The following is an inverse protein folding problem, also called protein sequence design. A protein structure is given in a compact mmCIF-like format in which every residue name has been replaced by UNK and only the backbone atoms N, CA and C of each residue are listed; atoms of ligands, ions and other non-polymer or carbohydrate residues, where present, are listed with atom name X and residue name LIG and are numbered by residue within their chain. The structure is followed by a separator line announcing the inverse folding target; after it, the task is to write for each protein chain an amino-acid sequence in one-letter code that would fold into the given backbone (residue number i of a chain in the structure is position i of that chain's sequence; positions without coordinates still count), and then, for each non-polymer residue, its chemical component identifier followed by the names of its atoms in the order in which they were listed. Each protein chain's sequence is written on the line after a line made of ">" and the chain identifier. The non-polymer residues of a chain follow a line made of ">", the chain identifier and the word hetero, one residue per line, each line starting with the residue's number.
data_IF_731173886975
#
_entry.id   IF_731173886975
#
_cell.length_a   1.000
_cell.length_b   1.000
_cell.length_c   1.000
_cell.angle_alpha   90.00
_cell.angle_beta   90.00
_cell.angle_gamma   90.00
#
_symmetry.space_group_name_H-M   'P 1'
#
loop_
_entity.id
_entity.type
_entity.pdbx_description
1 polymer ?
#
# COMPACT_ATOMS: atom_id res chain seq x y z
N UNK A 1 30.02 24.77 -32.57
CA UNK A 1 29.76 25.42 -31.31
C UNK A 1 28.35 24.46 -31.12
N UNK A 2 27.50 23.87 -32.22
CA UNK A 2 26.68 23.50 -32.06
C UNK A 2 26.47 22.08 -30.80
N UNK A 3 27.66 21.11 -31.63
CA UNK A 3 27.49 20.28 -30.16
C UNK A 3 27.43 20.26 -28.95
N UNK A 4 28.21 21.63 -28.35
CA UNK A 4 28.18 22.05 -27.06
C UNK A 4 27.22 21.74 -25.78
N UNK A 5 26.04 22.69 -27.24
CA UNK A 5 24.90 23.14 -26.93
C UNK A 5 23.79 21.86 -26.66
N UNK A 6 23.79 21.05 -27.20
CA UNK A 6 23.06 19.28 -27.50
C UNK A 6 23.54 18.97 -25.59
N UNK A 7 24.72 18.60 -25.39
CA UNK A 7 25.35 18.10 -24.76
C UNK A 7 24.46 18.79 -22.96
N UNK A 8 24.72 20.11 -23.16
CA UNK A 8 23.70 20.42 -21.92
C UNK A 8 22.54 20.54 -21.70
N UNK A 9 21.92 20.46 -23.01
CA UNK A 9 20.41 20.10 -22.52
C UNK A 9 20.46 18.69 -22.79
N UNK A 10 20.98 18.17 -22.74
CA UNK A 10 20.89 16.51 -21.96
C UNK A 10 21.27 16.42 -20.65
N UNK A 11 22.33 17.12 -19.90
CA UNK A 11 22.40 17.18 -18.80
C UNK A 11 21.29 17.40 -18.43
N UNK A 12 20.80 18.90 -18.67
CA UNK A 12 19.21 19.53 -17.79
C UNK A 12 18.27 18.58 -18.02
N UNK A 13 18.16 17.33 -18.59
CA UNK A 13 17.30 17.15 -18.29
C UNK A 13 17.54 15.61 -17.49
N UNK A 14 18.62 15.10 -17.48
CA UNK A 14 18.56 14.14 -16.41
C UNK A 14 19.00 15.01 -15.36
N UNK A 15 19.12 15.84 -14.88
CA UNK A 15 18.95 16.37 -13.16
C UNK A 15 17.89 16.49 -13.05
N UNK A 16 16.84 17.13 -14.23
CA UNK A 16 15.08 16.87 -13.67
C UNK A 16 14.32 15.95 -13.25
N UNK A 17 14.98 14.96 -14.01
CA UNK A 17 13.91 13.82 -13.45
C UNK A 17 14.63 12.77 -11.93
N UNK A 18 15.66 13.62 -11.62
CA UNK A 18 16.09 13.30 -10.10
C UNK A 18 14.86 13.67 -8.95
N UNK A 19 14.35 14.94 -9.30
CA UNK A 19 13.46 15.99 -8.36
C UNK A 19 12.05 15.25 -8.44
N UNK A 20 11.20 14.47 -9.18
CA UNK A 20 10.52 13.75 -9.59
C UNK A 20 10.27 11.98 -8.89
N UNK A 21 11.31 11.61 -8.02
CA UNK A 21 11.91 10.51 -7.04
C UNK A 21 12.24 11.12 -5.62
N UNK A 22 11.47 12.42 -5.25
CA UNK A 22 11.68 12.46 -3.79
C UNK A 22 10.78 11.40 -3.07
N UNK A 23 11.26 10.36 -2.39
CA UNK A 23 10.39 9.31 -1.79
C UNK A 23 9.57 10.12 -0.67
N UNK A 24 8.45 10.30 -0.99
CA UNK A 24 7.37 11.20 0.28
C UNK A 24 7.50 10.16 1.50
N UNK A 25 8.12 11.03 2.36
CA UNK A 25 8.75 10.72 3.45
C UNK A 25 7.29 10.69 4.22
N UNK A 26 6.88 9.49 4.32
CA UNK A 26 6.22 8.76 4.92
C UNK A 26 6.65 8.31 6.13
N UNK A 27 6.46 8.73 7.35
CA UNK A 27 7.40 8.61 8.15
C UNK A 27 6.72 6.92 8.73
N UNK A 28 7.98 6.54 8.95
CA UNK A 28 8.72 5.18 9.52
C UNK A 28 7.27 4.56 9.87
N UNK A 29 6.92 3.21 9.78
CA UNK A 29 5.92 2.61 10.08
C UNK A 29 6.05 2.24 11.84
N UNK A 30 5.15 2.72 12.95
CA UNK A 30 5.33 1.99 13.89
C UNK A 30 5.48 0.18 14.13
N UNK A 31 5.79 -0.16 15.02
CA UNK A 31 6.12 -2.03 15.31
C UNK A 31 4.38 -2.24 14.88
N UNK A 32 3.64 -1.38 15.92
CA UNK A 32 1.80 -1.69 15.89
C UNK A 32 1.39 -1.70 14.32
N UNK A 33 1.80 -0.67 13.66
CA UNK A 33 1.43 -0.44 12.02
C UNK A 33 1.66 -1.76 11.79
N UNK A 34 2.90 -2.09 11.18
CA UNK A 34 3.48 -2.78 10.80
C UNK A 34 2.88 -4.11 10.78
N UNK A 35 2.95 -4.72 12.62
CA UNK A 35 2.08 -6.05 12.46
C UNK A 35 0.52 -5.77 11.80
N UNK A 36 0.22 -4.56 12.19
CA UNK A 36 -1.31 -4.57 11.28
C UNK A 36 -1.10 -5.02 9.79
N UNK A 37 -0.22 -4.46 9.35
CA UNK A 37 -0.07 -4.53 7.85
C UNK A 37 -0.13 -5.93 7.51
N UNK A 38 1.12 -6.92 8.11
CA UNK A 38 1.33 -8.25 8.25
C UNK A 38 -0.21 -9.05 8.16
N UNK A 39 -0.52 -8.57 9.08
CA UNK A 39 -2.21 -9.12 9.95
C UNK A 39 -3.00 -8.88 8.57
N UNK A 40 -3.14 -7.48 7.89
CA UNK A 40 -3.67 -7.17 6.74
C UNK A 40 -3.84 -8.01 5.59
N UNK A 41 -2.11 -8.07 5.19
CA UNK A 41 -2.04 -9.23 4.23
C UNK A 41 -2.68 -10.48 4.49
N UNK A 42 -2.19 -11.48 5.67
CA UNK A 42 -2.84 -12.84 5.60
C UNK A 42 -3.86 -12.62 5.89
N UNK A 43 -4.91 -12.25 6.44
CA UNK A 43 -6.17 -12.21 6.28
C UNK A 43 -7.20 -11.72 4.84
N UNK A 44 -6.27 -10.90 4.14
CA UNK A 44 -6.86 -10.73 2.82
C UNK A 44 -6.77 -12.07 1.68
N UNK A 45 -5.58 -12.97 2.16
CA UNK A 45 -5.13 -14.29 1.56
C UNK A 45 -6.49 -14.92 1.68
N UNK A 46 -6.53 -15.11 3.13
CA UNK A 46 -7.46 -15.83 4.00
C UNK A 46 -8.89 -16.12 2.91
N UNK A 47 -8.84 -14.51 3.22
CA UNK A 47 -10.59 -14.56 2.71
C UNK A 47 -10.62 -14.55 1.61
N UNK A 48 -9.57 -14.38 0.46
CA UNK A 48 -9.93 -14.52 -0.52
C UNK A 48 -9.94 -15.68 -1.67
N UNK A 49 -9.05 -16.86 -0.23
CA UNK A 49 -8.78 -18.07 -0.63
C UNK A 49 -10.36 -18.72 -0.42
N UNK A 50 -11.10 -18.85 0.40
CA UNK A 50 -12.87 -18.50 0.63
C UNK A 50 -13.63 -18.15 -0.01
N UNK A 51 -13.40 -17.33 -0.90
CA UNK A 51 -14.25 -16.76 -1.80
C UNK A 51 -14.13 -16.64 -2.97
N UNK A 52 -13.49 -17.30 -3.64
CA UNK A 52 -13.40 -18.08 -5.27
C UNK A 52 -14.22 -17.03 -5.96
N UNK A 53 -15.12 -16.84 -5.93
CA UNK A 53 -16.20 -16.18 -6.82
C UNK A 53 -16.66 -14.58 -6.17
N UNK A 54 -16.63 -13.63 -7.22
CA UNK A 54 -16.80 -12.41 -6.97
C UNK A 54 -15.64 -11.66 -6.28
N UNK A 55 -16.17 -10.07 -5.97
CA UNK A 55 -15.15 -9.11 -5.51
C UNK A 55 -14.28 -9.78 -4.26
N UNK A 56 -12.53 -9.47 -4.35
CA UNK A 56 -11.58 -9.79 -2.87
C UNK A 56 -11.65 -8.25 -2.64
N UNK A 57 -12.65 -7.48 -1.88
CA UNK A 57 -12.75 -6.55 -1.66
C UNK A 57 -13.92 -6.48 -0.61
N UNK A 58 -13.90 -5.38 0.03
CA UNK A 58 -14.71 -4.36 1.14
C UNK A 58 -16.14 -4.65 0.28
N UNK A 59 -16.54 -4.43 -0.75
CA UNK A 59 -17.53 -4.29 -1.62
C UNK A 59 -18.55 -5.59 -1.07
N UNK A 60 -17.59 -6.85 -1.11
CA UNK A 60 -18.05 -8.06 -0.96
C UNK A 60 -18.60 -8.48 0.73
N UNK A 61 -19.53 -8.53 1.33
CA UNK A 61 -19.86 -8.57 2.72
C UNK A 61 -19.19 -10.54 3.41
N UNK A 62 -18.98 -11.14 2.31
CA UNK A 62 -18.69 -12.49 2.65
C UNK A 62 -17.45 -12.00 2.73
N UNK A 63 -16.21 -11.62 1.84
CA UNK A 63 -14.62 -11.28 2.40
C UNK A 63 -14.89 -10.66 3.24
N UNK A 64 -15.80 -9.33 3.40
CA UNK A 64 -15.37 -8.71 4.31
C UNK A 64 -15.22 -8.94 5.85
N UNK A 65 -17.00 -9.65 5.90
CA UNK A 65 -17.03 -10.26 7.23
C UNK A 65 -15.91 -11.32 7.80
N UNK A 66 -15.09 -12.19 6.97
CA UNK A 66 -14.70 -12.76 7.12
C UNK A 66 -12.53 -12.21 7.24
N UNK A 67 -12.87 -10.82 6.48
CA UNK A 67 -11.28 -9.96 6.67
C UNK A 67 -11.42 -9.93 8.20
N UNK A 68 -12.54 -9.32 8.73
CA UNK A 68 -12.46 -8.28 9.97
C UNK A 68 -12.57 -9.26 11.05
N UNK A 69 -13.17 -10.34 10.92
CA UNK A 69 -12.99 -11.56 12.18
C UNK A 69 -11.41 -11.87 12.07
N UNK A 70 -10.88 -11.91 11.00
CA UNK A 70 -9.27 -12.40 11.15
C UNK A 70 -8.45 -11.44 11.67
N UNK A 71 -8.41 -10.21 11.29
CA UNK A 71 -7.66 -8.88 11.59
C UNK A 71 -8.34 -8.90 13.62
N UNK A 72 -9.39 -8.81 13.91
CA UNK A 72 -9.53 -9.12 15.27
C UNK A 72 -9.03 -10.35 16.05
N UNK A 73 -8.92 -11.23 15.29
CA UNK A 73 -8.04 -12.64 15.85
C UNK A 73 -7.09 -12.24 15.93
N UNK A 74 -6.23 -11.76 15.10
CA UNK A 74 -4.73 -10.99 15.22
C UNK A 74 -4.66 -9.90 16.16
N UNK A 75 -5.25 -9.29 17.14
CA UNK A 75 -5.69 -8.18 18.07
C UNK A 75 -5.19 -6.96 17.21
N UNK A 76 -6.32 -6.52 16.04
CA UNK A 76 -6.77 -5.29 15.51
C UNK A 76 -7.79 -5.25 16.16
N UNK A 77 -7.56 -3.47 16.38
CA UNK A 77 -9.24 -3.26 16.83
C UNK A 77 -9.67 -2.47 15.89
N UNK A 78 -11.00 -1.98 16.07
CA UNK A 78 -11.84 -1.16 15.14
C UNK A 78 -11.02 0.03 14.78
N UNK A 79 -10.94 0.50 15.37
CA UNK A 79 -10.29 1.83 15.14
C UNK A 79 -9.07 1.57 14.17
N UNK A 80 -8.20 0.82 14.19
CA UNK A 80 -6.89 0.62 13.41
C UNK A 80 -7.72 0.33 12.36
N UNK A 81 -8.58 -0.95 12.14
CA UNK A 81 -9.16 -1.00 10.69
C UNK A 81 -9.76 -0.26 9.91
N UNK A 82 -10.47 0.37 10.77
CA UNK A 82 -10.74 1.44 9.77
C UNK A 82 -9.99 2.81 8.94
N UNK A 83 -8.87 2.70 10.06
CA UNK A 83 -7.79 3.93 9.23
C UNK A 83 -7.15 2.26 8.11
N UNK A 84 -7.57 1.57 8.03
CA UNK A 84 -7.17 0.70 6.57
C UNK A 84 -7.74 0.56 5.74
N UNK A 85 -9.23 0.92 5.79
CA UNK A 85 -10.54 1.01 4.58
C UNK A 85 -10.72 2.09 4.43
N UNK A 86 -10.63 3.07 4.99
CA UNK A 86 -10.95 4.99 4.82
C UNK A 86 -9.79 5.31 4.55
#
# INVERSE_FOLDING_TARGET
>A
MKKRILSALLLALCLAGLTACAPRHSAPLTFEEQQALAAKQQCSEEASAMNSEGPHNSSNPFWSSYFEMCMHRLGVTDAELKKMWY
#
